data_IF_366556630429
#
_entry.id   IF_366556630429
#
_cell.length_a   1.000
_cell.length_b   1.000
_cell.length_c   1.000
_cell.angle_alpha   90.00
_cell.angle_beta   90.00
_cell.angle_gamma   90.00
#
_symmetry.space_group_name_H-M   'P 1'
#
loop_
_entity.id
_entity.type
_entity.pdbx_description
1 polymer ?
#
# COMPACT_ATOMS: atom_id res chain seq x y z
N UNK A 1 0.70 -7.94 -4.62
CA UNK A 1 0.64 -7.36 -6.01
C UNK A 1 -0.45 -8.19 -6.75
N UNK A 2 -0.77 -6.70 -7.69
CA UNK A 2 -2.20 -6.93 -8.09
C UNK A 2 -2.29 -5.56 -9.51
N UNK A 3 -2.86 -6.27 -10.69
CA UNK A 3 -3.33 -5.29 -11.57
C UNK A 3 -4.63 -4.20 -10.67
N UNK A 4 -4.83 -3.11 -11.43
CA UNK A 4 -5.70 -2.05 -11.23
C UNK A 4 -7.33 -2.49 -10.59
N UNK A 5 -7.45 -3.86 -10.84
CA UNK A 5 -9.05 -4.12 -10.63
C UNK A 5 -8.99 -5.39 -9.75
N UNK A 6 -8.29 -5.13 -8.46
CA UNK A 6 -7.97 -6.08 -7.50
C UNK A 6 -9.46 -6.45 -6.35
N UNK A 7 -9.83 -5.60 -6.56
CA UNK A 7 -11.21 -5.16 -5.49
C UNK A 7 -10.71 -4.41 -4.05
N UNK A 8 -9.57 -3.69 -4.37
CA UNK A 8 -8.77 -3.36 -3.23
C UNK A 8 -9.72 -2.11 -2.65
N UNK A 9 -9.70 -1.10 -3.59
CA UNK A 9 -10.96 -0.08 -3.13
C UNK A 9 -11.97 -0.41 -2.96
N UNK A 10 -13.02 -1.06 -3.81
CA UNK A 10 -14.01 -1.84 -3.25
C UNK A 10 -13.92 -2.72 -1.93
N UNK A 11 -12.56 -3.18 -0.99
CA UNK A 11 -12.99 -3.98 0.50
C UNK A 11 -13.51 -2.56 0.91
N UNK A 12 -12.02 -1.92 1.14
CA UNK A 12 -12.14 -0.63 1.66
C UNK A 12 -13.34 0.67 1.78
N UNK A 13 -14.06 0.62 0.60
CA UNK A 13 -15.75 1.24 0.31
C UNK A 13 -16.37 0.43 1.17
N UNK A 14 -16.51 -0.60 0.98
CA UNK A 14 -17.12 -2.07 1.77
C UNK A 14 -16.69 -1.75 3.88
N UNK A 15 -15.80 -1.59 3.73
CA UNK A 15 -15.23 -1.80 5.42
C UNK A 15 -15.64 -0.29 6.02
N UNK A 16 -15.31 0.67 5.14
CA UNK A 16 -16.06 2.05 5.41
C UNK A 16 -17.39 2.32 5.41
N UNK A 17 -18.48 1.29 4.77
CA UNK A 17 -19.78 1.43 4.90
C UNK A 17 -20.01 2.52 3.91
N UNK A 18 -19.39 2.66 2.59
CA UNK A 18 -19.92 3.02 1.65
C UNK A 18 -20.89 2.50 0.48
N UNK A 19 -20.37 1.03 0.60
CA UNK A 19 -20.68 -0.06 -0.42
C UNK A 19 -21.56 -1.02 0.29
N UNK A 20 -22.90 -1.69 0.30
CA UNK A 20 -23.41 -2.61 0.45
C UNK A 20 -22.30 -4.25 0.24
N UNK A 21 -22.50 -4.82 1.36
CA UNK A 21 -22.21 -6.18 1.14
C UNK A 21 -22.68 -7.11 0.17
N UNK A 22 -22.64 -8.00 -0.63
CA UNK A 22 -23.36 -9.05 -0.82
C UNK A 22 -23.55 -10.35 0.04
N UNK A 23 -22.45 -10.79 0.39
CA UNK A 23 -22.50 -11.46 1.64
C UNK A 23 -21.65 -11.36 2.73
N UNK A 24 -21.46 -12.20 4.16
CA UNK A 24 -20.48 -12.39 5.28
C UNK A 24 -20.34 -11.27 6.22
N UNK A 25 -19.53 -10.66 7.01
CA UNK A 25 -19.94 -10.26 8.16
C UNK A 25 -18.57 -8.89 8.13
N UNK A 26 -18.73 -7.85 8.70
CA UNK A 26 -17.37 -7.00 9.14
C UNK A 26 -17.76 -6.69 10.90
N UNK A 27 -16.39 -7.18 11.12
CA UNK A 27 -16.72 -6.86 12.66
C UNK A 27 -15.68 -5.46 13.42
N UNK A 28 -15.84 -4.63 14.09
CA UNK A 28 -15.25 -3.68 14.49
C UNK A 28 -15.19 -3.50 16.06
N UNK A 29 -14.25 -3.37 16.52
CA UNK A 29 -13.80 -3.33 17.63
C UNK A 29 -14.84 -3.25 18.86
N UNK A 30 -14.69 -4.67 19.59
CA UNK A 30 -16.04 -5.01 20.82
C UNK A 30 -17.32 -5.73 20.16
N UNK A 31 -17.10 -6.44 18.58
CA UNK A 31 -17.99 -6.88 18.11
C UNK A 31 -18.91 -6.36 17.69
N UNK A 32 -18.91 -5.27 17.12
CA UNK A 32 -19.69 -4.17 15.93
C UNK A 32 -19.90 -4.59 15.09
N UNK A 33 -21.76 -4.78 14.49
CA UNK A 33 -21.23 -4.78 13.11
C UNK A 33 -21.49 -3.00 11.96
N UNK A 34 -20.72 -1.64 12.80
CA UNK A 34 -20.84 -1.11 12.50
C UNK A 34 -20.02 0.08 13.59
N UNK A 35 -19.15 0.66 12.89
CA UNK A 35 -17.91 1.65 13.73
C UNK A 35 -18.35 2.27 14.74
N UNK A 36 -18.26 2.79 16.26
CA UNK A 36 -19.01 3.76 16.92
C UNK A 36 -18.64 5.71 15.86
N UNK A 37 -19.58 6.26 15.69
CA UNK A 37 -19.75 7.61 15.53
C UNK A 37 -18.50 8.03 15.98
N UNK A 38 -17.31 8.79 14.70
CA UNK A 38 -16.30 9.51 14.20
C UNK A 38 -15.23 8.38 14.83
N UNK A 39 -15.16 7.12 14.94
CA UNK A 39 -14.30 6.14 15.14
C UNK A 39 -13.27 5.79 13.85
N UNK A 40 -14.34 5.59 12.51
CA UNK A 40 -13.97 5.49 11.49
C UNK A 40 -13.58 6.78 10.41
N UNK A 41 -12.55 7.10 10.03
CA UNK A 41 -12.37 7.59 8.56
C UNK A 41 -12.25 6.86 7.41
N UNK A 42 -12.60 7.51 6.35
CA UNK A 42 -12.31 7.00 5.09
C UNK A 42 -12.08 7.91 3.96
N UNK A 43 -10.50 7.75 3.52
CA UNK A 43 -9.77 8.75 2.49
C UNK A 43 -9.82 8.43 1.15
N UNK A 44 -11.06 8.64 0.60
CA UNK A 44 -11.53 8.64 -0.61
C UNK A 44 -9.86 8.67 -1.52
N UNK A 45 -9.81 7.63 -2.76
CA UNK A 45 -9.01 7.96 -3.89
C UNK A 45 -9.07 9.13 -4.51
N UNK A 46 -9.92 9.98 -5.35
CA UNK A 46 -10.49 11.31 -5.55
C UNK A 46 -10.60 11.87 -3.93
N UNK A 47 -10.04 13.48 -4.34
CA UNK A 47 -10.11 14.92 -3.57
C UNK A 47 -11.21 14.65 -3.52
N UNK A 48 -12.25 15.07 -2.69
CA UNK A 48 -13.43 15.64 -2.21
C UNK A 48 -13.08 16.77 -0.93
N UNK A 49 -12.96 17.94 -1.65
CA UNK A 49 -12.37 19.02 -1.03
C UNK A 49 -13.61 19.96 -1.33
N UNK A 50 -13.98 20.73 -0.14
CA UNK A 50 -14.60 22.53 -0.48
C UNK A 50 -14.25 23.21 -1.02
N UNK A 51 -14.05 23.75 -1.96
CA UNK A 51 -13.18 24.37 -3.01
C UNK A 51 -12.81 26.06 -2.04
N UNK A 52 -13.93 26.63 -1.80
CA UNK A 52 -14.11 27.86 -1.51
C UNK A 52 -13.54 27.75 0.32
N UNK A 53 -13.57 26.60 1.23
CA UNK A 53 -12.63 26.44 2.17
C UNK A 53 -11.36 26.93 2.27
N UNK A 54 -10.48 27.48 3.77
CA UNK A 54 -9.41 27.33 3.91
C UNK A 54 -8.87 25.95 3.96
N UNK A 55 -7.43 25.45 4.64
CA UNK A 55 -7.40 24.14 4.83
C UNK A 55 -8.02 24.15 6.41
N UNK A 56 -7.27 25.11 7.28
CA UNK A 56 -8.08 24.94 8.39
C UNK A 56 -9.61 24.97 8.57
N UNK A 57 -10.14 25.69 7.91
CA UNK A 57 -11.75 25.81 7.94
C UNK A 57 -11.93 24.20 7.57
N UNK A 58 -11.65 23.76 6.78
CA UNK A 58 -11.95 22.30 6.00
C UNK A 58 -11.81 21.18 7.08
N UNK A 59 -10.70 21.95 8.24
CA UNK A 59 -10.84 20.80 9.57
C UNK A 59 -11.94 21.19 10.55
N UNK A 60 -12.13 22.24 10.78
CA UNK A 60 -12.84 22.77 11.67
C UNK A 60 -14.44 22.28 11.05
N UNK A 61 -14.69 22.58 10.11
CA UNK A 61 -16.13 21.87 9.64
C UNK A 61 -16.56 20.13 10.03
N UNK A 62 -15.45 19.74 9.58
CA UNK A 62 -15.23 18.22 9.32
C UNK A 62 -15.17 17.74 11.25
N UNK A 63 -13.97 18.11 11.52
CA UNK A 63 -14.49 18.06 13.03
C UNK A 63 -15.37 17.96 13.41
N UNK A 64 -16.17 19.47 13.50
CA UNK A 64 -17.82 19.57 13.88
C UNK A 64 -19.02 18.53 13.71
N UNK A 65 -18.67 18.34 12.32
CA UNK A 65 -19.65 17.03 12.11
C UNK A 65 -19.65 15.70 12.76
N UNK A 66 -18.22 15.45 12.74
CA UNK A 66 -17.78 13.93 13.26
C UNK A 66 -17.96 14.08 15.06
N UNK A 67 -17.43 15.05 15.39
CA UNK A 67 -17.51 15.09 17.40
C UNK A 67 -18.27 16.37 17.49
N UNK A 68 -19.47 16.07 18.11
CA UNK A 68 -20.38 17.35 18.97
C UNK A 68 -19.76 17.85 20.04
N UNK A 69 -19.03 17.40 20.83
CA UNK A 69 -18.25 17.44 22.02
C UNK A 69 -16.85 17.65 22.11
N UNK A 70 -15.97 18.16 21.05
CA UNK A 70 -14.40 17.90 21.22
C UNK A 70 -13.82 19.38 21.04
N UNK A 71 -14.13 20.57 22.22
CA UNK A 71 -13.72 21.54 22.47
C UNK A 71 -11.85 21.70 22.32
N UNK A 72 -11.39 21.43 21.09
CA UNK A 72 -10.19 21.22 21.04
C UNK A 72 -9.84 22.70 19.97
N UNK A 73 -8.94 22.96 20.63
CA UNK A 73 -7.80 24.41 19.88
C UNK A 73 -7.56 24.08 18.64
N UNK A 74 -7.65 25.56 17.98
CA UNK A 74 -7.17 25.43 16.72
C UNK A 74 -5.90 25.14 16.57
N UNK A 75 -4.87 25.24 17.23
CA UNK A 75 -3.80 24.99 17.65
C UNK A 75 -3.72 23.20 17.18
N UNK A 76 -4.50 22.68 17.80
CA UNK A 76 -3.99 21.15 17.02
C UNK A 76 -4.74 20.67 15.79
N UNK A 77 -5.55 21.60 15.25
CA UNK A 77 -5.73 21.45 13.89
C UNK A 77 -4.69 21.90 12.63
N UNK A 78 -4.04 23.53 13.36
CA UNK A 78 -2.57 23.96 12.72
C UNK A 78 -1.58 22.79 12.74
N UNK A 79 -1.48 22.52 13.93
CA UNK A 79 -0.35 21.77 13.98
C UNK A 79 -0.58 20.11 13.23
N UNK A 80 -1.69 19.73 13.36
CA UNK A 80 -2.11 18.49 12.12
C UNK A 80 -1.82 18.98 10.98
N UNK A 81 -1.97 20.39 10.23
CA UNK A 81 -1.56 21.00 8.72
C UNK A 81 -0.43 20.98 8.89
N UNK A 82 0.43 21.22 10.03
CA UNK A 82 2.37 21.55 9.73
C UNK A 82 2.62 20.25 9.73
N UNK A 83 2.37 18.99 9.93
CA UNK A 83 2.53 17.94 10.19
C UNK A 83 2.40 17.34 8.66
N UNK A 84 1.68 17.56 7.96
CA UNK A 84 1.10 17.39 6.57
C UNK A 84 1.54 18.35 5.65
N UNK A 85 2.73 18.50 6.09
CA UNK A 85 3.75 19.64 5.30
C UNK A 85 2.45 21.20 4.28
N UNK A 86 1.56 21.54 5.75
CA UNK A 86 0.67 22.66 4.47
C UNK A 86 1.13 23.51 5.72
N UNK A 87 1.74 24.13 5.98
CA UNK A 87 1.92 24.86 7.00
C UNK A 87 2.11 26.34 6.09
N UNK A 88 2.38 26.94 5.48
CA UNK A 88 1.87 28.05 4.13
C UNK A 88 1.14 27.91 3.64
N UNK A 89 -0.05 26.75 3.48
CA UNK A 89 -1.12 26.83 3.44
C UNK A 89 -2.33 26.91 3.81
N UNK A 90 -2.06 26.81 5.55
CA UNK A 90 -2.97 26.48 6.53
C UNK A 90 -4.45 27.27 6.24
N UNK A 91 -3.70 28.57 6.06
CA UNK A 91 -5.21 29.62 5.76
C UNK A 91 -5.10 29.72 4.03
N UNK A 92 -4.99 29.29 2.66
CA UNK A 92 -4.94 28.86 1.53
C UNK A 92 -6.60 28.15 1.45
N UNK A 93 -6.89 28.45 0.52
CA UNK A 93 -8.62 27.84 0.20
C UNK A 93 -7.96 26.73 -0.73
N UNK A 94 -8.64 26.14 -0.57
CA UNK A 94 -8.55 24.44 -1.43
C UNK A 94 -8.24 24.48 -2.53
N UNK A 95 -8.92 25.35 -2.92
CA UNK A 95 -9.22 25.05 -4.78
C UNK A 95 -7.36 25.86 -4.91
N UNK A 96 -7.07 26.63 -4.93
CA UNK A 96 -5.14 27.25 -4.79
C UNK A 96 -3.79 25.96 -4.82
N UNK A 97 -4.66 24.63 -4.12
CA UNK A 97 -4.22 23.77 -3.91
C UNK A 97 -3.59 23.15 -5.37
N UNK A 98 -2.46 22.76 -5.56
CA UNK A 98 -1.73 21.53 -6.01
C UNK A 98 -2.62 20.01 -6.15
N UNK A 99 -2.63 19.37 -7.04
CA UNK A 99 -2.79 17.67 -6.82
C UNK A 99 -2.48 17.11 -5.40
N UNK A 100 -1.22 17.13 -5.20
CA UNK A 100 -0.47 16.92 -4.36
C UNK A 100 -0.67 17.25 -2.85
N UNK A 101 -1.00 18.48 -2.78
CA UNK A 101 -1.65 19.22 -2.18
C UNK A 101 -2.59 19.34 -1.44
N UNK A 102 -3.65 18.55 -2.02
CA UNK A 102 -5.47 18.54 -2.25
C UNK A 102 -5.31 16.95 -0.86
N UNK A 103 -4.12 16.31 -1.45
CA UNK A 103 -3.98 15.07 -1.05
C UNK A 103 -3.14 14.99 0.14
N UNK A 104 -2.35 15.71 0.54
CA UNK A 104 -2.39 16.54 1.94
C UNK A 104 -3.15 16.64 2.95
N UNK A 105 -3.76 17.67 2.48
CA UNK A 105 -5.49 17.74 3.09
C UNK A 105 -6.34 16.96 3.65
N UNK A 106 -6.56 16.25 2.16
CA UNK A 106 -7.20 15.09 2.29
C UNK A 106 -6.86 13.71 3.25
N UNK A 107 -5.64 13.87 3.72
CA UNK A 107 -5.16 12.80 4.66
C UNK A 107 -5.43 13.16 5.72
N UNK A 108 -4.97 14.62 6.06
CA UNK A 108 -5.63 15.89 7.40
C UNK A 108 -6.66 15.60 7.73
N UNK A 109 -7.70 15.35 7.03
CA UNK A 109 -8.93 15.59 7.13
C UNK A 109 -8.85 13.77 7.92
N UNK A 110 -8.55 12.93 7.22
CA UNK A 110 -8.93 11.48 7.47
C UNK A 110 -7.88 11.05 8.98
N UNK A 111 -7.30 11.98 9.11
CA UNK A 111 -6.60 12.03 10.41
C UNK A 111 -7.13 12.97 11.93
N UNK A 112 -8.24 13.87 11.38
CA UNK A 112 -8.80 14.39 12.31
C UNK A 112 -9.68 13.54 12.59
N UNK A 113 -10.09 12.13 12.42
CA UNK A 113 -10.74 11.36 12.77
C UNK A 113 -10.51 10.45 14.20
N UNK A 114 -10.36 11.06 15.48
CA UNK A 114 -10.36 10.13 16.68
C UNK A 114 -10.52 11.19 17.46
N UNK A 115 -10.67 11.01 18.60
CA UNK A 115 -10.81 11.39 20.13
C UNK A 115 -9.37 12.59 20.56
N UNK A 116 -8.33 12.31 20.33
CA UNK A 116 -7.10 12.67 20.14
C UNK A 116 -6.16 12.75 19.14
N UNK A 117 -5.61 13.72 18.37
CA UNK A 117 -4.99 13.48 17.34
C UNK A 117 -3.36 12.45 17.78
N UNK A 118 -3.35 12.35 19.13
CA UNK A 118 -2.22 11.74 19.76
C UNK A 118 -2.58 9.85 19.81
N UNK A 119 -3.60 9.65 20.14
CA UNK A 119 -4.03 8.59 20.19
C UNK A 119 -3.45 7.41 19.47
N UNK A 120 -3.48 5.95 19.86
CA UNK A 120 -3.22 4.83 18.96
C UNK A 120 -4.16 5.00 18.01
N UNK A 121 -3.98 4.51 16.71
CA UNK A 121 -4.85 4.32 15.67
C UNK A 121 -4.19 3.00 14.80
N UNK A 122 -5.83 2.85 14.50
CA UNK A 122 -5.27 1.85 13.17
C UNK A 122 -5.51 1.97 12.05
N UNK A 123 -4.21 2.48 10.57
CA UNK A 123 -4.59 2.42 9.47
C UNK A 123 -4.91 1.37 8.65
N UNK A 124 -5.47 1.59 7.73
CA UNK A 124 -5.90 0.91 6.75
C UNK A 124 -5.82 1.70 5.56
N UNK A 125 -4.63 1.35 4.66
CA UNK A 125 -4.64 2.07 3.03
C UNK A 125 -3.86 0.91 2.21
N UNK A 126 -4.26 1.49 0.91
CA UNK A 126 -3.91 0.61 -0.04
C UNK A 126 -3.05 1.40 -0.80
N UNK A 127 -2.05 0.38 -1.07
CA UNK A 127 -0.89 0.79 -2.48
C UNK A 127 -0.77 -0.44 -3.36
N UNK A 128 -0.07 0.26 -4.39
CA UNK A 128 -0.01 -0.83 -5.37
C UNK A 128 1.83 -1.21 -5.57
N UNK A 129 2.53 -0.06 -5.26
CA UNK A 129 4.14 -0.18 -4.68
C UNK A 129 4.57 -1.17 -3.39
N UNK A 130 5.19 -1.87 -3.95
CA UNK A 130 5.69 -3.02 -3.04
C UNK A 130 6.37 -2.55 -1.54
N UNK A 131 7.29 -1.61 -2.36
CA UNK A 131 7.94 -0.89 -1.41
C UNK A 131 7.92 0.23 -0.29
N UNK A 132 6.35 0.48 -0.87
CA UNK A 132 5.64 2.13 0.35
C UNK A 132 5.37 0.98 1.03
N UNK A 133 4.58 -0.25 0.73
CA UNK A 133 3.82 -1.71 2.14
C UNK A 133 5.26 -1.56 2.56
N UNK A 134 5.91 -2.33 1.94
CA UNK A 134 7.30 -3.11 2.99
C UNK A 134 7.73 -1.93 3.90
N UNK A 135 7.74 -0.41 3.76
CA UNK A 135 8.71 0.52 4.39
C UNK A 135 7.67 1.50 5.66
N UNK A 136 6.14 1.24 5.14
CA UNK A 136 5.32 1.25 6.35
C UNK A 136 4.01 0.71 6.98
N UNK A 137 3.69 -0.34 6.54
CA UNK A 137 3.24 -1.48 6.81
C UNK A 137 3.46 -2.37 8.03
N UNK A 138 3.04 -2.33 8.98
CA UNK A 138 3.37 -3.65 10.42
C UNK A 138 2.53 -4.96 9.19
N UNK A 139 1.37 -4.94 8.87
CA UNK A 139 0.98 -6.21 8.17
C UNK A 139 0.42 -5.98 6.74
N UNK A 140 0.66 -7.14 5.74
CA UNK A 140 -0.01 -6.70 4.39
C UNK A 140 -0.43 -7.55 4.00
N UNK A 141 -1.91 -7.04 3.27
CA UNK A 141 -2.99 -7.98 3.07
C UNK A 141 -2.81 -8.35 1.23
N UNK A 142 -2.42 -9.02 0.61
CA UNK A 142 -2.32 -9.17 -0.67
C UNK A 142 -3.60 -9.78 -1.42
N UNK A 143 -4.12 -8.76 -2.21
CA UNK A 143 -5.73 -9.66 -2.99
C UNK A 143 -5.39 -9.67 -4.57
N UNK A 144 -5.21 -10.91 -4.89
CA UNK A 144 -5.43 -11.09 -6.49
C UNK A 144 -6.65 -10.66 -6.86
N UNK A 145 -7.01 -10.42 -8.56
CA UNK A 145 -8.10 -10.41 -8.98
C UNK A 145 -8.52 -11.83 -9.10
N UNK A 146 -10.09 -11.69 -8.71
CA UNK A 146 -11.32 -11.11 -8.72
C UNK A 146 -11.44 -10.43 -7.17
N UNK A 147 -10.48 -10.48 -5.76
CA UNK A 147 -10.80 -10.05 -4.93
C UNK A 147 -10.92 -10.66 -3.73
N UNK A 148 -9.53 -11.56 -4.11
CA UNK A 148 -9.35 -13.01 -3.52
C UNK A 148 -8.23 -12.49 -2.68
N UNK A 149 -7.82 -12.80 -1.22
CA UNK A 149 -7.10 -12.72 -0.66
C UNK A 149 -5.76 -13.99 -0.64
N UNK A 150 -4.42 -13.38 -0.95
CA UNK A 150 -3.99 -14.35 -1.55
C UNK A 150 -2.37 -14.92 -0.47
N UNK A 151 -2.09 -13.70 -0.02
CA UNK A 151 -1.29 -13.48 1.55
C UNK A 151 -1.27 -12.53 2.52
N UNK A 152 -1.27 -12.97 3.56
CA UNK A 152 -1.16 -11.74 4.36
C UNK A 152 -0.55 -12.37 5.63
N UNK A 153 0.04 -10.96 6.37
CA UNK A 153 1.61 -11.34 7.15
C UNK A 153 2.82 -10.03 7.24
N UNK A 154 3.04 -10.18 8.41
CA UNK A 154 3.75 -8.64 8.58
C UNK A 154 4.83 -9.07 7.01
N UNK A 155 5.60 -7.53 6.42
CA UNK A 155 6.55 -8.19 5.41
C UNK A 155 7.34 -8.94 5.42
N UNK A 156 8.39 -8.95 6.60
CA UNK A 156 9.53 -10.56 7.03
C UNK A 156 8.83 -11.41 6.82
N UNK A 157 7.49 -12.20 7.38
CA UNK A 157 7.38 -12.94 6.84
C UNK A 157 6.48 -13.23 5.48
N UNK A 158 6.16 -12.48 4.97
CA UNK A 158 6.16 -12.54 3.50
C UNK A 158 6.62 -12.49 2.30
N UNK A 159 8.12 -12.03 3.22
CA UNK A 159 9.19 -12.25 2.47
C UNK A 159 10.69 -13.58 2.72
N UNK A 160 9.92 -14.14 3.79
CA UNK A 160 10.45 -15.39 4.20
C UNK A 160 9.48 -16.23 3.62
N UNK A 161 8.17 -16.51 3.48
CA UNK A 161 7.83 -17.49 3.16
C UNK A 161 7.35 -17.46 1.70
N UNK A 162 7.31 -16.48 1.21
CA UNK A 162 7.03 -15.95 -0.66
C UNK A 162 7.67 -15.64 -1.18
N UNK A 163 9.00 -14.82 -0.68
CA UNK A 163 10.29 -14.48 -1.25
C UNK A 163 11.00 -16.09 -1.45
N UNK A 164 10.84 -16.25 -2.89
CA UNK A 164 11.28 -17.23 -3.46
C UNK A 164 12.99 -17.35 -3.77
N UNK A 165 13.61 -16.51 -3.11
CA UNK A 165 14.78 -15.77 -3.57
C UNK A 165 15.25 -14.45 -4.72
N UNK A 166 16.35 -14.63 -5.55
CA UNK A 166 16.95 -13.81 -6.31
C UNK A 166 16.03 -14.72 -7.72
N UNK A 167 15.80 -13.73 -8.71
CA UNK A 167 14.98 -13.69 -9.99
C UNK A 167 16.49 -13.09 -10.96
N UNK A 168 16.54 -13.76 -12.23
CA UNK A 168 17.79 -13.15 -12.99
C UNK A 168 17.14 -13.38 -14.76
N UNK A 169 16.81 -12.31 -15.03
CA UNK A 169 16.40 -12.37 -16.05
C UNK A 169 17.61 -12.11 -17.28
N UNK A 170 18.03 -13.12 -18.06
CA UNK A 170 18.95 -13.07 -19.28
C UNK A 170 18.21 -13.01 -20.71
N UNK A 171 19.16 -11.88 -21.54
CA UNK A 171 18.57 -12.03 -23.21
C UNK A 171 20.03 -12.31 -23.45
N UNK A 172 19.01 -13.76 -23.94
CA UNK A 172 19.81 -14.76 -25.37
C UNK A 172 19.77 -14.09 -26.65
N UNK A 173 20.69 -13.88 -27.43
CA UNK A 173 20.65 -13.86 -28.94
C UNK A 173 20.19 -15.09 -29.87
N UNK A 174 20.55 -16.72 -28.77
CA UNK A 174 20.27 -17.83 -29.64
C UNK A 174 18.91 -18.18 -28.82
N UNK A 175 18.48 -19.30 -29.68
CA UNK A 175 17.52 -20.47 -29.56
C UNK A 175 17.02 -21.37 -27.52
N UNK A 176 15.91 -21.80 -27.51
CA UNK A 176 15.47 -22.54 -26.47
C UNK A 176 16.29 -23.14 -25.68
N UNK A 177 17.68 -23.77 -26.76
CA UNK A 177 18.86 -24.50 -26.08
C UNK A 177 19.94 -23.80 -24.90
N UNK A 178 20.11 -22.79 -25.55
CA UNK A 178 21.50 -21.85 -24.68
C UNK A 178 20.55 -21.26 -23.48
N UNK A 179 19.35 -21.68 -23.54
CA UNK A 179 19.07 -21.33 -22.22
C UNK A 179 18.81 -22.53 -20.64
N UNK A 180 18.32 -23.43 -21.62
CA UNK A 180 18.69 -24.95 -20.61
C UNK A 180 19.96 -25.27 -20.62
N UNK A 181 20.72 -24.89 -21.02
CA UNK A 181 22.28 -25.00 -21.16
C UNK A 181 22.41 -23.90 -19.82
N UNK A 182 22.54 -22.48 -19.79
CA UNK A 182 22.58 -21.76 -18.72
C UNK A 182 21.83 -22.28 -17.47
N UNK A 183 20.91 -22.70 -17.34
CA UNK A 183 19.64 -23.28 -16.50
C UNK A 183 20.54 -24.68 -15.86
N UNK A 184 21.23 -25.16 -16.51
CA UNK A 184 22.13 -25.98 -15.63
C UNK A 184 23.43 -25.83 -15.17
N UNK A 185 24.07 -24.91 -16.00
CA UNK A 185 25.10 -24.00 -15.45
C UNK A 185 24.82 -23.07 -13.86
N UNK A 186 23.76 -22.61 -13.75
CA UNK A 186 22.83 -22.17 -12.74
C UNK A 186 22.67 -22.84 -11.39
N UNK A 187 22.25 -24.17 -11.59
CA UNK A 187 21.96 -25.15 -10.96
C UNK A 187 22.93 -25.81 -9.97
N UNK A 188 24.28 -25.64 -10.56
CA UNK A 188 25.37 -26.17 -10.02
C UNK A 188 26.02 -24.98 -8.57
N UNK A 189 25.36 -24.08 -9.02
CA UNK A 189 25.82 -22.81 -7.74
C UNK A 189 24.02 -22.61 -6.70
N UNK A 190 22.81 -22.58 -7.26
CA UNK A 190 21.72 -22.50 -6.90
C UNK A 190 20.82 -23.62 -7.11
N UNK A 191 20.92 -24.97 -6.55
CA UNK A 191 20.36 -26.31 -6.96
C UNK A 191 18.61 -26.36 -7.56
N UNK A 192 17.96 -25.19 -6.51
CA UNK A 192 16.48 -25.28 -6.74
C UNK A 192 16.52 -24.47 -7.47
N UNK A 193 17.26 -23.79 -8.19
CA UNK A 193 16.77 -22.60 -9.39
C UNK A 193 15.79 -23.35 -10.81
N UNK A 194 15.19 -22.86 -10.83
CA UNK A 194 14.17 -23.20 -12.03
C UNK A 194 13.66 -22.05 -13.12
N UNK A 195 13.77 -22.52 -14.62
CA UNK A 195 13.06 -21.27 -15.28
C UNK A 195 11.62 -20.85 -15.36
N UNK A 196 11.41 -19.84 -15.46
CA UNK A 196 9.61 -19.41 -15.42
C UNK A 196 9.97 -19.24 -16.59
N UNK A 197 8.98 -19.86 -18.10
CA UNK A 197 8.58 -18.52 -19.16
C UNK A 197 10.29 -18.58 -19.88
N UNK A 198 10.44 -19.01 -21.03
CA UNK A 198 11.71 -18.82 -22.24
C UNK A 198 10.46 -17.67 -22.90
N UNK A 199 10.91 -16.28 -23.80
CA UNK A 199 10.49 -15.96 -24.82
C UNK A 199 11.49 -15.97 -25.57
N UNK A 200 11.45 -16.20 -27.11
CA UNK A 200 12.81 -16.12 -27.89
C UNK A 200 13.83 -15.52 -27.81
N UNK A 201 13.61 -14.47 -26.69
CA UNK A 201 15.11 -13.54 -26.60
C UNK A 201 15.21 -13.21 -24.97
N UNK A 202 14.66 -13.99 -24.25
CA UNK A 202 14.21 -13.99 -22.47
C UNK A 202 14.06 -14.75 -22.15
N UNK A 203 15.07 -15.04 -20.93
CA UNK A 203 14.56 -16.09 -19.91
C UNK A 203 14.94 -15.74 -18.47
N UNK A 204 13.80 -16.20 -18.43
CA UNK A 204 13.76 -15.70 -16.38
C UNK A 204 13.95 -16.99 -15.55
N UNK A 205 15.10 -16.60 -14.89
CA UNK A 205 15.53 -18.27 -14.16
C UNK A 205 15.55 -17.42 -12.31
N UNK A 206 14.44 -18.44 -11.98
CA UNK A 206 13.91 -17.89 -10.16
C UNK A 206 15.63 -19.16 -9.63
N UNK A 207 16.34 -18.42 -8.85
CA UNK A 207 17.41 -18.84 -8.22
C UNK A 207 16.99 -19.37 -6.48
N UNK A 208 15.95 -19.58 -6.18
CA UNK A 208 15.65 -20.17 -4.97
C UNK A 208 16.89 -20.26 -4.01
N UNK A 209 17.86 -18.90 -3.63
CA UNK A 209 18.25 -18.72 -3.08
C UNK A 209 18.41 -17.17 -2.72
N UNK A 210 18.92 -17.31 -1.29
CA UNK A 210 18.63 -15.80 -0.67
C UNK A 210 20.05 -14.96 -0.48
N UNK A 211 20.73 -15.67 -0.66
CA UNK A 211 22.32 -15.65 -0.12
C UNK A 211 22.94 -14.45 -1.61
N UNK A 212 23.52 -13.61 -1.14
CA UNK A 212 23.76 -12.61 -2.25
C UNK A 212 25.45 -13.26 -2.81
N UNK A 213 26.42 -13.96 -1.92
CA UNK A 213 27.17 -14.91 -2.87
C UNK A 213 26.79 -15.63 -3.90
N UNK A 214 25.61 -16.52 -3.85
CA UNK A 214 24.79 -17.23 -5.16
C UNK A 214 24.95 -16.48 -6.11
N UNK A 215 24.10 -15.24 -6.01
CA UNK A 215 23.72 -14.26 -6.71
C UNK A 215 24.81 -13.48 -7.88
N UNK A 216 26.02 -13.22 -6.79
CA UNK A 216 27.22 -12.85 -7.76
C UNK A 216 27.96 -13.96 -8.44
N UNK A 217 27.64 -15.71 -8.44
CA UNK A 217 28.56 -16.40 -8.69
C UNK A 217 27.75 -16.94 -9.85
N UNK A 218 26.46 -16.66 -9.76
CA UNK A 218 25.37 -16.97 -11.05
C UNK A 218 25.68 -15.61 -11.88
N UNK A 219 25.86 -14.04 -11.82
CA UNK A 219 26.33 -13.51 -13.06
C UNK A 219 27.15 -13.58 -13.50
N UNK A 220 28.50 -13.86 -12.59
CA UNK A 220 29.63 -14.51 -13.08
C UNK A 220 29.27 -15.26 -14.58
N UNK A 221 28.51 -16.30 -13.95
CA UNK A 221 28.45 -17.52 -15.25
C UNK A 221 27.93 -16.94 -16.15
N UNK A 222 26.53 -15.83 -16.13
CA UNK A 222 26.22 -15.11 -17.30
C UNK A 222 26.97 -14.02 -18.08
N UNK A 223 27.92 -13.38 -17.70
CA UNK A 223 28.85 -12.51 -18.17
C UNK A 223 30.18 -13.98 -19.06
N UNK A 224 29.96 -14.86 -18.64
CA UNK A 224 31.35 -15.50 -19.26
C UNK A 224 30.49 -16.87 -20.49
#
# INVERSE_FOLDING_TARGET
MVKPSAGKSTSLSVIGGLTGRTSGQVVFEGGLDRPPRGRLSIVPQKNVLISELTCLQTLRVLRAVKWSNAASADEDLEQLLRDCDLEHKIHAQARTLSGGQKRKLQLAIGLVAGSEVRQERTIVFTTHFLDEADLLADNIAILAAPGKLVAAGSPVALKGDLGQGYSVQVSLAADSDAAAELLHRIQTVAPQAHMSVASIRQSLYHLRAKDSQVVDRVLQLVDS
#
